data_IF_125070239213
#
_entry.id   IF_125070239213
#
_cell.length_a   1.000
_cell.length_b   1.000
_cell.length_c   1.000
_cell.angle_alpha   90.00
_cell.angle_beta   90.00
_cell.angle_gamma   90.00
#
_symmetry.space_group_name_H-M   'P 1'
#
loop_
_entity.id
_entity.type
_entity.pdbx_description
1 polymer ?
#
# COMPACT_ATOMS: atom_id res chain seq x y z
N UNK A 1 -42.34 22.33 19.20
CA UNK A 1 -41.45 21.29 18.26
C UNK A 1 -41.15 20.14 19.35
N UNK A 2 -41.45 18.75 19.35
CA UNK A 2 -40.51 17.94 20.08
C UNK A 2 -39.42 17.64 19.41
N UNK A 3 -38.13 17.84 20.32
CA UNK A 3 -36.72 17.86 19.94
C UNK A 3 -36.89 16.47 19.69
N UNK A 4 -36.21 16.05 18.33
CA UNK A 4 -35.76 14.66 17.99
C UNK A 4 -34.91 14.29 19.02
N UNK A 5 -35.49 13.26 20.16
CA UNK A 5 -34.27 12.68 20.44
C UNK A 5 -33.10 11.65 19.59
N UNK A 6 -31.71 12.11 20.11
CA UNK A 6 -30.83 11.67 19.30
C UNK A 6 -30.46 10.19 19.57
N UNK A 7 -30.35 9.59 18.50
CA UNK A 7 -29.88 8.13 18.46
C UNK A 7 -28.13 7.87 17.86
N UNK A 8 -27.89 6.59 18.39
CA UNK A 8 -26.64 6.09 17.64
C UNK A 8 -26.41 6.37 16.14
N UNK A 9 -27.68 6.33 15.52
CA UNK A 9 -28.11 5.85 14.12
C UNK A 9 -27.84 7.84 14.23
N UNK A 10 -28.21 8.86 14.15
CA UNK A 10 -27.91 10.15 14.09
C UNK A 10 -26.47 10.34 14.07
N UNK A 11 -26.00 9.56 15.36
CA UNK A 11 -24.34 9.94 15.45
C UNK A 11 -23.87 9.37 14.01
N UNK A 12 -23.91 8.08 13.79
CA UNK A 12 -23.44 7.27 12.47
C UNK A 12 -23.43 8.32 11.68
N UNK A 13 -24.87 8.82 11.48
CA UNK A 13 -25.07 9.54 10.23
C UNK A 13 -24.12 11.13 9.83
N UNK A 14 -24.31 11.44 11.10
CA UNK A 14 -23.93 12.71 10.94
C UNK A 14 -22.25 13.18 11.16
N UNK A 15 -21.72 11.92 11.78
CA UNK A 15 -20.41 11.51 12.30
C UNK A 15 -19.74 10.58 10.65
N UNK A 16 -20.42 10.25 10.25
CA UNK A 16 -19.93 9.11 9.01
C UNK A 16 -19.00 7.80 9.69
N UNK A 17 -19.46 7.29 10.77
CA UNK A 17 -18.84 6.32 11.38
C UNK A 17 -19.58 5.17 10.62
N UNK A 18 -18.74 3.90 10.92
CA UNK A 18 -19.65 2.14 10.39
C UNK A 18 -19.87 2.50 9.19
N UNK A 19 -19.15 3.25 7.98
CA UNK A 19 -19.17 2.70 6.77
C UNK A 19 -18.52 2.33 5.72
N UNK A 20 -18.84 1.73 4.69
CA UNK A 20 -17.94 1.04 3.78
C UNK A 20 -16.52 1.25 4.33
N UNK A 21 -15.78 2.27 4.21
CA UNK A 21 -14.29 2.92 4.20
C UNK A 21 -13.90 2.84 5.75
N UNK A 22 -14.78 3.29 7.31
CA UNK A 22 -14.54 3.35 8.53
C UNK A 22 -15.55 2.08 8.81
N UNK A 23 -15.86 0.93 8.50
CA UNK A 23 -16.53 -0.16 9.20
C UNK A 23 -15.75 -0.58 10.19
N UNK A 24 -14.39 -0.52 10.95
CA UNK A 24 -13.77 -0.20 11.73
C UNK A 24 -13.95 0.43 13.23
N UNK A 25 -14.27 1.71 12.50
CA UNK A 25 -14.80 2.92 13.49
C UNK A 25 -16.39 2.66 14.07
N UNK A 26 -17.14 2.45 15.08
CA UNK A 26 -18.66 2.84 15.43
C UNK A 26 -18.49 3.47 17.04
N UNK A 27 -19.87 3.68 17.10
CA UNK A 27 -20.15 3.79 18.65
C UNK A 27 -20.79 3.10 19.25
N UNK A 28 -20.82 2.76 20.54
CA UNK A 28 -21.40 1.76 21.16
C UNK A 28 -22.62 2.27 22.04
N UNK A 29 -23.52 1.35 22.95
CA UNK A 29 -24.27 2.12 23.53
C UNK A 29 -24.43 3.12 24.99
N UNK A 30 -23.13 2.98 25.61
CA UNK A 30 -22.95 3.98 26.36
C UNK A 30 -22.34 5.66 25.76
N UNK A 31 -22.34 5.82 24.07
CA UNK A 31 -21.69 6.75 23.60
C UNK A 31 -20.78 7.26 23.17
N UNK A 32 -19.62 5.79 23.42
CA UNK A 32 -18.03 5.92 23.41
C UNK A 32 -17.60 5.73 22.16
N UNK A 33 -16.93 5.84 21.40
CA UNK A 33 -16.07 5.55 20.25
C UNK A 33 -15.34 4.33 20.45
N UNK A 34 -15.29 3.28 19.40
CA UNK A 34 -14.65 2.43 19.63
C UNK A 34 -13.90 1.85 18.16
N UNK A 35 -12.92 1.04 18.18
CA UNK A 35 -12.27 0.74 16.95
C UNK A 35 -12.86 -1.19 16.98
N UNK A 36 -12.75 -1.96 15.96
CA UNK A 36 -13.08 -3.02 15.98
C UNK A 36 -12.09 -3.33 14.89
N UNK A 37 -11.34 -4.74 15.39
CA UNK A 37 -10.36 -5.22 14.40
C UNK A 37 -10.61 -6.92 14.36
N UNK A 38 -10.76 -7.21 13.69
CA UNK A 38 -11.56 -8.65 13.67
C UNK A 38 -12.76 -8.87 14.44
N UNK A 39 -12.67 -9.55 15.36
CA UNK A 39 -13.91 -10.11 16.58
C UNK A 39 -13.55 -9.19 17.77
N UNK A 40 -12.70 -8.33 17.83
CA UNK A 40 -11.73 -7.21 19.33
C UNK A 40 -12.86 -6.10 19.29
N UNK A 41 -13.33 -5.73 20.13
CA UNK A 41 -13.62 -4.37 20.32
C UNK A 41 -12.69 -3.46 21.11
N UNK A 42 -12.54 -2.33 21.17
CA UNK A 42 -11.58 -1.45 22.18
C UNK A 42 -11.94 0.22 22.06
N UNK A 43 -12.34 1.10 22.89
CA UNK A 43 -12.62 2.29 23.28
C UNK A 43 -11.91 2.82 22.82
N UNK A 44 -11.58 3.90 22.58
CA UNK A 44 -10.53 5.01 22.85
C UNK A 44 -10.23 5.58 23.92
N UNK A 45 -11.38 5.43 24.72
CA UNK A 45 -10.81 5.64 26.51
C UNK A 45 -9.98 4.82 27.31
N UNK A 46 -9.99 3.49 26.34
CA UNK A 46 -9.34 2.14 27.02
C UNK A 46 -8.26 2.21 26.52
N UNK A 47 -7.72 2.89 25.44
CA UNK A 47 -6.63 3.11 24.70
C UNK A 47 -5.82 4.46 25.14
N UNK A 48 -6.57 5.21 25.60
CA UNK A 48 -5.71 6.79 26.02
C UNK A 48 -5.42 6.23 27.83
N UNK A 49 -6.54 5.39 28.44
CA UNK A 49 -5.91 5.07 29.16
C UNK A 49 -4.89 4.17 29.77
N UNK A 50 -4.37 3.13 28.52
CA UNK A 50 -3.51 1.99 28.13
C UNK A 50 -2.68 2.73 28.32
N UNK A 51 -1.97 4.08 26.98
CA UNK A 51 -1.17 5.12 26.83
C UNK A 51 -0.34 5.38 27.93
N UNK A 52 -1.28 6.05 28.97
CA UNK A 52 -1.30 6.84 30.46
C UNK A 52 -0.52 5.71 31.52
N UNK A 53 -0.94 4.42 31.46
CA UNK A 53 -0.50 3.20 32.22
C UNK A 53 1.07 3.04 31.93
N UNK A 54 1.06 3.18 30.53
CA UNK A 54 2.51 2.37 30.28
C UNK A 54 3.71 3.56 29.87
N UNK A 55 3.26 5.26 29.63
CA UNK A 55 4.02 5.87 29.79
C UNK A 55 4.19 7.02 30.97
N UNK A 56 3.61 6.29 32.07
CA UNK A 56 3.63 7.39 33.06
C UNK A 56 2.80 8.15 33.26
N UNK A 57 3.20 9.40 33.92
CA UNK A 57 2.26 10.81 33.76
C UNK A 57 3.43 11.84 33.17
N UNK A 58 4.26 11.09 32.22
CA UNK A 58 4.61 11.91 31.39
C UNK A 58 3.70 12.45 29.42
N UNK A 59 3.37 13.78 30.29
CA UNK A 59 2.05 14.19 29.44
C UNK A 59 2.14 14.61 28.01
N UNK A 60 2.83 14.72 27.31
CA UNK A 60 3.46 14.45 26.07
C UNK A 60 2.94 13.32 25.23
N UNK A 61 2.66 12.21 25.77
CA UNK A 61 2.20 11.02 25.47
C UNK A 61 1.01 10.78 25.17
N UNK A 62 -0.01 11.09 26.35
CA UNK A 62 -1.45 10.99 26.45
C UNK A 62 -1.99 12.69 26.03
N UNK A 63 -1.74 13.04 25.07
CA UNK A 63 -2.20 14.77 24.88
C UNK A 63 -2.68 14.23 23.35
N UNK A 64 -1.60 13.84 22.35
CA UNK A 64 -1.38 13.26 20.88
C UNK A 64 -0.65 12.10 20.58
N UNK A 65 -0.86 11.42 20.05
CA UNK A 65 -0.53 9.89 19.52
C UNK A 65 -1.53 9.77 18.24
N UNK A 66 -0.75 8.74 17.63
CA UNK A 66 -0.63 7.61 15.83
C UNK A 66 -1.13 6.60 16.06
N UNK A 67 -1.99 6.31 16.18
CA UNK A 67 -2.58 4.75 16.11
C UNK A 67 -2.25 4.17 14.74
N UNK A 68 -1.42 3.40 14.43
CA UNK A 68 -1.23 2.69 13.60
C UNK A 68 -2.07 1.46 13.43
N UNK A 69 -2.91 0.41 12.93
CA UNK A 69 -3.21 -0.77 13.01
C UNK A 69 -2.84 -1.40 11.51
N UNK A 70 -1.92 -2.36 11.94
CA UNK A 70 -1.20 -3.13 10.74
C UNK A 70 -2.31 -4.31 10.04
N UNK A 71 -3.47 -4.55 10.84
CA UNK A 71 -4.62 -5.67 10.36
C UNK A 71 -5.64 -4.57 9.53
N UNK A 72 -5.69 -3.53 9.56
CA UNK A 72 -6.65 -2.49 8.85
C UNK A 72 -5.71 -2.93 7.56
N UNK A 73 -4.20 -2.76 7.29
CA UNK A 73 -3.42 -3.35 6.34
C UNK A 73 -3.85 -4.21 5.40
N UNK A 74 -3.36 -5.63 6.67
CA UNK A 74 -3.85 -6.81 5.84
C UNK A 74 -5.70 -7.10 5.44
N UNK A 75 -6.59 -6.12 5.96
CA UNK A 75 -7.73 -6.24 5.74
C UNK A 75 -8.23 -5.61 4.67
N UNK A 76 -7.17 -4.45 3.80
CA UNK A 76 -7.34 -3.91 3.19
C UNK A 76 -7.12 -4.85 1.48
N UNK A 77 -6.16 -5.40 1.83
CA UNK A 77 -5.59 -6.65 0.99
C UNK A 77 -6.00 -7.48 0.92
N UNK A 78 -6.56 -8.22 1.68
CA UNK A 78 -7.34 -9.07 1.29
C UNK A 78 -8.99 -9.09 0.50
N UNK A 79 -9.36 -7.57 0.80
CA UNK A 79 -10.25 -7.45 0.19
C UNK A 79 -9.94 -6.39 -1.21
N UNK A 80 -8.57 -6.33 -1.52
CA UNK A 80 -8.38 -5.87 -3.27
C UNK A 80 -8.65 -7.62 -4.15
N UNK A 81 -7.87 -8.51 -2.98
CA UNK A 81 -7.88 -9.83 -3.67
C UNK A 81 -8.75 -10.55 -3.79
N UNK A 82 -10.03 -10.37 -2.91
CA UNK A 82 -10.68 -11.28 -2.72
C UNK A 82 -11.59 -10.74 -4.02
N UNK A 83 -12.07 -9.64 -4.45
CA UNK A 83 -12.42 -8.69 -5.66
C UNK A 83 -11.68 -9.07 -6.72
N UNK A 84 -10.62 -8.85 -7.00
CA UNK A 84 -10.38 -9.50 -8.39
C UNK A 84 -10.64 -10.82 -8.39
N UNK A 85 -10.07 -12.25 -7.78
CA UNK A 85 -10.39 -13.35 -7.40
C UNK A 85 -12.12 -13.69 -7.83
N UNK A 86 -12.92 -12.62 -7.20
CA UNK A 86 -14.30 -13.15 -7.74
C UNK A 86 -14.45 -12.15 -9.07
N UNK A 87 -14.35 -11.93 -9.68
CA UNK A 87 -13.78 -11.14 -11.29
C UNK A 87 -13.39 -11.82 -11.99
N UNK A 88 -12.15 -12.75 -11.89
CA UNK A 88 -11.80 -13.75 -12.36
C UNK A 88 -12.66 -15.18 -12.40
N UNK A 89 -12.79 -15.44 -11.15
CA UNK A 89 -13.56 -16.52 -11.37
C UNK A 89 -15.04 -15.87 -12.44
N UNK A 90 -15.66 -14.99 -12.04
CA UNK A 90 -16.73 -14.64 -12.85
C UNK A 90 -16.86 -14.62 -13.91
N UNK A 91 -16.02 -14.01 -14.48
CA UNK A 91 -15.65 -13.98 -15.76
C UNK A 91 -14.76 -15.39 -16.80
N UNK A 92 -14.16 -16.33 -16.25
CA UNK A 92 -13.74 -17.14 -16.44
C UNK A 92 -12.24 -17.21 -16.76
N UNK A 93 -11.40 -15.41 -16.46
CA UNK A 93 -10.29 -15.03 -16.72
C UNK A 93 -9.17 -15.98 -16.74
N UNK A 94 -8.76 -16.68 -17.64
CA UNK A 94 -7.81 -17.89 -17.68
C UNK A 94 -6.17 -16.86 -16.65
N UNK A 95 -5.74 -15.62 -16.59
CA UNK A 95 -4.93 -14.87 -15.58
C UNK A 95 -5.26 -14.98 -14.84
N UNK A 96 -4.31 -14.67 -13.52
CA UNK A 96 -4.08 -13.99 -12.25
C UNK A 96 -3.76 -12.93 -12.02
N UNK A 97 -4.43 -12.59 -10.84
CA UNK A 97 -4.45 -11.63 -10.11
C UNK A 97 -2.58 -11.29 -9.41
N UNK A 98 -2.02 -10.09 -9.11
CA UNK A 98 -0.66 -10.01 -8.19
C UNK A 98 -0.95 -8.83 -7.79
N UNK A 99 -1.25 -8.57 -7.18
CA UNK A 99 -0.83 -7.36 -6.10
C UNK A 99 0.80 -6.52 -6.08
N UNK A 100 0.56 -5.47 -6.25
CA UNK A 100 2.26 -4.77 -5.88
C UNK A 100 1.70 -3.54 -5.07
N UNK A 101 2.46 -3.14 -4.13
CA UNK A 101 2.56 -2.41 -3.10
C UNK A 101 3.57 -0.89 -3.62
N UNK A 102 3.06 0.39 -4.46
CA UNK A 102 4.34 1.62 -4.42
C UNK A 102 4.68 1.71 -3.66
N UNK A 103 5.50 1.81 -2.78
CA UNK A 103 6.09 2.13 -2.09
C UNK A 103 6.21 3.50 -1.41
N UNK A 104 6.00 4.40 -2.44
CA UNK A 104 6.16 5.57 -2.96
C UNK A 104 4.98 6.21 -2.03
N UNK A 105 3.76 5.70 -1.99
CA UNK A 105 2.86 5.90 -1.05
C UNK A 105 2.93 6.41 0.51
N UNK A 106 3.89 5.66 1.13
CA UNK A 106 4.39 5.26 2.42
C UNK A 106 5.63 4.34 2.85
N UNK A 107 6.44 4.84 2.54
CA UNK A 107 7.69 4.61 2.85
C UNK A 107 7.96 4.82 4.40
N UNK A 108 7.21 4.13 5.41
CA UNK A 108 7.41 3.62 6.46
C UNK A 108 7.99 2.39 6.92
N UNK A 109 9.44 1.53 7.30
CA UNK A 109 8.88 0.56 7.47
C UNK A 109 8.30 -0.14 8.30
N UNK A 110 7.35 -0.29 9.26
CA UNK A 110 6.10 -0.47 9.62
C UNK A 110 4.94 -0.70 8.65
N UNK A 111 4.83 0.36 8.10
CA UNK A 111 3.96 0.16 7.14
C UNK A 111 3.94 -0.89 5.74
N UNK A 112 5.03 -0.78 5.40
CA UNK A 112 5.70 -1.80 4.45
C UNK A 112 6.27 -3.28 4.92
N UNK A 113 6.70 -3.14 6.06
CA UNK A 113 6.35 -4.30 6.87
C UNK A 113 4.95 -5.05 6.97
N UNK A 114 4.47 -4.41 7.63
CA UNK A 114 2.74 -4.88 7.79
C UNK A 114 1.97 -5.38 6.34
N UNK A 115 2.07 -4.63 5.28
CA UNK A 115 2.16 -5.47 3.65
C UNK A 115 2.90 -6.07 3.25
N UNK A 116 4.14 -6.47 3.87
CA UNK A 116 4.86 -8.03 3.43
C UNK A 116 4.23 -8.88 4.21
N UNK A 117 3.80 -8.74 5.54
CA UNK A 117 3.75 -9.78 6.35
C UNK A 117 2.25 -10.37 5.96
N UNK A 118 1.12 -9.06 5.52
CA UNK A 118 -0.55 -9.59 5.49
C UNK A 118 -0.29 -10.86 4.19
N UNK A 119 0.79 -10.80 3.46
CA UNK A 119 0.51 -11.53 2.35
C UNK A 119 1.59 -11.93 1.83
N UNK A 120 1.96 -13.03 1.36
CA UNK A 120 3.59 -13.38 0.70
C UNK A 120 3.50 -13.43 -0.72
N UNK A 121 2.49 -13.53 -1.86
CA UNK A 121 2.90 -13.45 -3.32
C UNK A 121 2.31 -11.89 -3.08
N UNK A 122 1.89 -11.18 -2.77
CA UNK A 122 1.74 -9.17 -2.45
C UNK A 122 3.30 -8.85 -3.03
N UNK A 123 3.47 -8.14 -4.33
CA UNK A 123 4.73 -7.47 -4.79
C UNK A 123 5.08 -6.19 -4.11
N UNK A 124 5.85 -5.84 -4.59
CA UNK A 124 6.32 -4.07 -4.35
C UNK A 124 6.70 -3.57 -5.67
N UNK A 125 6.49 -2.25 -5.77
CA UNK A 125 6.96 -1.23 -6.13
C UNK A 125 7.92 -0.02 -6.17
N UNK A 126 9.09 -0.38 -6.08
CA UNK A 126 10.51 0.77 -5.54
C UNK A 126 10.17 1.84 -7.31
N UNK A 127 10.08 3.48 -6.81
CA UNK A 127 9.81 4.11 -7.67
C UNK A 127 11.49 4.63 -7.99
N UNK A 128 12.04 4.43 -7.21
CA UNK A 128 13.48 5.25 -6.30
C UNK A 128 15.05 4.23 -5.69
N UNK A 129 16.06 4.23 -6.08
CA UNK A 129 16.78 3.90 -5.15
C UNK A 129 16.78 3.65 -3.84
N UNK A 130 16.57 4.56 -3.46
CA UNK A 130 16.02 4.98 -1.77
C UNK A 130 14.67 3.53 -1.27
N UNK A 131 14.14 3.72 -2.13
CA UNK A 131 12.72 3.18 -1.90
C UNK A 131 13.23 1.27 -2.08
N UNK A 132 14.19 0.74 -2.79
CA UNK A 132 14.81 0.13 -3.38
C UNK A 132 15.69 -0.62 -1.77
N UNK A 133 16.34 0.40 -1.87
CA UNK A 133 16.95 -0.11 0.06
C UNK A 133 16.14 -0.28 0.99
N UNK A 134 14.95 0.04 1.06
CA UNK A 134 13.90 -0.03 2.29
C UNK A 134 13.54 -1.52 1.88
N UNK A 135 13.01 -1.55 0.65
CA UNK A 135 12.35 -3.10 0.46
C UNK A 135 13.92 -3.88 0.98
N UNK A 136 15.07 -3.92 0.61
CA UNK A 136 15.97 -4.87 0.40
C UNK A 136 15.94 -5.35 2.87
N UNK A 137 15.54 -4.61 2.88
CA UNK A 137 15.80 -4.29 4.79
C UNK A 137 14.38 -5.12 4.94
N UNK A 138 13.27 -4.71 4.35
CA UNK A 138 11.77 -5.71 4.57
C UNK A 138 11.86 -6.95 4.21
N UNK A 139 12.22 -7.35 3.03
CA UNK A 139 11.97 -8.70 2.51
C UNK A 139 13.17 -9.59 2.66
N UNK A 140 14.42 -9.26 3.04
CA UNK A 140 15.67 -9.87 3.89
C UNK A 140 15.74 -11.12 3.04
N UNK A 141 15.87 -12.36 3.31
CA UNK A 141 15.85 -13.61 2.39
C UNK A 141 14.79 -14.15 1.89
N UNK A 142 13.54 -13.43 1.58
CA UNK A 142 12.20 -13.74 1.13
C UNK A 142 12.64 -12.82 -0.74
N UNK A 143 12.60 -14.39 -1.55
CA UNK A 143 12.24 -14.50 -2.21
C UNK A 143 11.44 -14.36 -3.67
N UNK A 144 10.41 -15.24 -3.11
CA UNK A 144 8.84 -15.00 -3.89
C UNK A 144 8.59 -13.87 -4.71
N UNK A 145 8.18 -13.21 -3.84
CA UNK A 145 7.44 -11.99 -4.26
C UNK A 145 8.27 -11.39 -5.36
N UNK A 146 7.76 -10.73 -6.46
CA UNK A 146 7.65 -10.01 -7.52
C UNK A 146 8.17 -8.32 -7.13
N UNK A 147 9.14 -8.09 -7.18
CA UNK A 147 9.62 -6.65 -7.18
C UNK A 147 9.60 -5.76 -8.09
N UNK A 148 8.85 -4.33 -8.39
CA UNK A 148 8.92 -3.98 -9.93
C UNK A 148 9.71 -2.61 -9.47
N UNK A 149 10.75 -2.49 -10.75
CA UNK A 149 11.47 -1.10 -10.12
C UNK A 149 11.51 -0.22 -11.71
N UNK A 150 10.60 1.00 -10.98
CA UNK A 150 9.70 2.02 -11.66
C UNK A 150 10.68 3.63 -11.33
N UNK A 151 10.49 4.14 -12.28
CA UNK A 151 11.53 5.64 -12.27
C UNK A 151 12.35 5.76 -12.70
N UNK A 152 13.02 6.89 -12.55
CA UNK A 152 14.40 6.98 -13.34
C UNK A 152 15.64 6.28 -12.61
N UNK A 153 16.46 5.54 -13.65
CA UNK A 153 17.06 4.57 -12.96
C UNK A 153 18.65 4.82 -13.95
N UNK A 154 19.35 5.86 -12.73
CA UNK A 154 20.58 6.17 -12.91
C UNK A 154 21.65 4.62 -12.75
N UNK A 155 22.74 4.62 -13.04
CA UNK A 155 23.98 3.48 -12.81
C UNK A 155 24.05 2.65 -11.46
N UNK A 156 24.05 3.76 -10.68
CA UNK A 156 23.96 2.98 -9.01
C UNK A 156 22.31 1.96 -8.59
N UNK A 157 20.91 2.47 -8.79
CA UNK A 157 19.49 1.77 -8.98
C UNK A 157 19.96 0.70 -9.85
N UNK A 158 20.46 0.66 -11.12
CA UNK A 158 20.75 -0.47 -11.73
C UNK A 158 21.77 -1.38 -11.28
N UNK A 159 22.75 -1.14 -11.00
CA UNK A 159 23.45 -2.02 -9.89
C UNK A 159 22.87 -2.36 -8.48
N UNK A 160 21.74 -1.76 -8.10
CA UNK A 160 21.24 -2.46 -6.84
C UNK A 160 20.43 -3.44 -7.52
N UNK A 161 19.47 -3.31 -8.35
CA UNK A 161 18.72 -4.03 -8.88
C UNK A 161 19.57 -5.19 -9.36
N UNK A 162 20.56 -5.16 -10.28
CA UNK A 162 21.61 -6.37 -10.39
C UNK A 162 22.16 -7.25 -9.27
N UNK A 163 22.43 -6.86 -7.79
CA UNK A 163 22.59 -7.20 -7.16
C UNK A 163 21.41 -8.33 -6.30
N UNK A 164 20.49 -7.45 -6.78
CA UNK A 164 19.10 -8.32 -5.86
C UNK A 164 18.78 -9.14 -6.80
N UNK A 165 18.57 -9.20 -8.33
CA UNK A 165 18.66 -10.45 -9.32
C UNK A 165 19.83 -11.75 -8.44
N UNK A 166 20.72 -11.32 -8.58
CA UNK A 166 22.05 -12.43 -8.33
C UNK A 166 21.42 -12.69 -7.26
N UNK A 167 21.14 -12.23 -6.02
CA UNK A 167 20.45 -13.07 -4.81
C UNK A 167 19.29 -13.87 -5.32
N UNK A 168 18.87 -13.91 -6.43
CA UNK A 168 17.35 -14.88 -6.74
C UNK A 168 16.18 -13.87 -6.31
N UNK A 169 16.29 -12.65 -5.87
CA UNK A 169 14.85 -12.03 -5.91
C UNK A 169 14.47 -11.58 -6.92
N UNK A 170 12.84 -11.90 -7.30
CA UNK A 170 12.18 -11.71 -9.06
C UNK A 170 12.19 -10.39 -8.95
N UNK A 171 13.05 -9.71 -9.85
CA UNK A 171 13.10 -8.60 -9.91
C UNK A 171 12.29 -8.08 -11.12
N UNK A 172 11.79 -7.06 -11.67
CA UNK A 172 11.30 -6.76 -12.82
C UNK A 172 11.20 -5.03 -12.93
N UNK A 173 12.10 -5.02 -14.37
CA UNK A 173 12.63 -3.76 -14.45
C UNK A 173 11.62 -3.01 -15.53
N UNK A 174 11.21 -2.13 -15.13
CA UNK A 174 10.15 -0.85 -16.27
C UNK A 174 11.14 -0.14 -17.03
N UNK A 175 11.12 0.22 -18.12
CA UNK A 175 11.73 0.45 -19.16
C UNK A 175 10.94 2.16 -19.30
N UNK A 176 11.43 3.43 -18.69
CA UNK A 176 10.78 4.54 -19.04
C UNK A 176 10.63 5.34 -20.07
N UNK A 177 12.39 5.33 -20.60
CA UNK A 177 12.79 6.09 -22.32
C UNK A 177 14.01 4.90 -22.68
N UNK A 178 13.92 5.43 -24.16
CA UNK A 178 14.99 4.84 -25.36
C UNK A 178 16.00 4.90 -23.99
N UNK A 179 17.02 5.79 -23.47
CA UNK A 179 18.09 5.65 -23.23
C UNK A 179 17.69 4.96 -21.58
N UNK A 180 16.86 4.86 -21.30
CA UNK A 180 17.12 3.72 -20.11
C UNK A 180 17.34 2.01 -20.52
N UNK A 181 16.84 2.11 -22.00
CA UNK A 181 16.47 0.84 -22.58
C UNK A 181 18.09 0.23 -22.74
N UNK A 182 18.90 1.53 -23.36
CA UNK A 182 20.51 1.45 -23.71
C UNK A 182 20.86 0.70 -22.06
N UNK A 183 21.09 1.13 -21.48
CA UNK A 183 21.50 1.09 -19.91
C UNK A 183 21.13 -0.40 -19.82
N UNK A 184 19.58 -0.94 -19.94
CA UNK A 184 19.58 -2.11 -19.58
C UNK A 184 19.82 -3.01 -20.43
N UNK A 185 19.87 -3.11 -21.25
CA UNK A 185 20.54 -3.96 -22.82
C UNK A 185 21.95 -4.24 -22.57
N UNK A 186 22.77 -3.36 -21.94
CA UNK A 186 23.95 -3.16 -21.72
C UNK A 186 24.72 -3.81 -20.79
N UNK A 187 23.50 -4.10 -19.91
CA UNK A 187 24.33 -4.46 -18.23
C UNK A 187 23.50 -5.66 -17.95
N UNK A 188 22.33 -5.95 -18.18
CA UNK A 188 21.44 -7.07 -18.11
C UNK A 188 21.17 -7.94 -18.85
N UNK A 189 21.40 -9.47 -18.73
CA UNK A 189 21.04 -10.82 -19.64
C UNK A 189 19.59 -10.97 -19.72
N UNK A 190 19.35 -10.99 -20.99
CA UNK A 190 17.92 -11.38 -21.51
C UNK A 190 17.23 -12.48 -20.84
N UNK A 191 18.16 -13.50 -20.30
CA UNK A 191 18.00 -14.64 -19.60
C UNK A 191 17.57 -15.11 -18.56
N UNK A 192 17.98 -13.81 -17.56
CA UNK A 192 17.84 -13.44 -16.46
C UNK A 192 16.83 -12.53 -15.60
N UNK A 193 16.41 -11.56 -16.12
CA UNK A 193 16.09 -10.34 -16.49
C UNK A 193 14.81 -10.04 -17.15
N UNK A 194 13.87 -9.81 -16.17
CA UNK A 194 12.22 -9.58 -16.67
C UNK A 194 12.45 -8.14 -16.75
N UNK A 195 11.80 -7.77 -18.45
CA UNK A 195 11.71 -6.01 -18.58
C UNK A 195 10.29 -6.28 -19.39
N UNK A 196 9.57 -5.21 -18.64
CA UNK A 196 8.30 -4.79 -19.12
C UNK A 196 8.91 -3.27 -19.58
N UNK A 197 7.79 -2.93 -20.76
CA UNK A 197 7.68 -1.44 -21.01
C UNK A 197 7.05 -0.39 -20.56
N UNK A 198 7.07 0.83 -20.31
CA UNK A 198 6.01 1.45 -19.74
C UNK A 198 5.44 1.77 -21.06
N UNK A 199 4.37 1.98 -21.24
CA UNK A 199 3.43 2.27 -22.40
C UNK A 199 3.17 3.78 -21.90
N UNK A 200 3.31 4.38 -22.62
CA UNK A 200 2.54 5.87 -22.59
C UNK A 200 1.36 5.87 -23.19
N UNK A 201 -0.16 6.01 -22.86
CA UNK A 201 -1.24 6.40 -23.49
C UNK A 201 -1.67 7.07 -24.14
N UNK A 202 -2.37 7.26 -25.49
CA UNK A 202 -2.50 8.45 -25.70
C UNK A 202 -4.40 8.97 -25.26
N UNK A 203 -4.48 9.12 -24.63
CA UNK A 203 -5.98 8.39 -24.22
C UNK A 203 -5.98 9.96 -23.67
N UNK A 204 -6.91 10.65 -24.20
CA UNK A 204 -7.78 11.70 -23.27
C UNK A 204 -8.65 11.58 -22.48
N UNK A 205 -8.21 11.84 -21.10
CA UNK A 205 -9.54 11.79 -20.18
C UNK A 205 -9.81 13.00 -19.97
N UNK A 206 -10.94 13.61 -19.67
CA UNK A 206 -11.96 14.29 -19.01
C UNK A 206 -12.10 14.66 -17.08
N UNK A 207 -11.41 15.79 -17.50
CA UNK A 207 -11.42 15.68 -15.74
C UNK A 207 -10.38 16.61 -14.80
N UNK A 208 -10.01 16.75 -13.40
CA UNK A 208 -8.93 17.05 -13.12
C UNK A 208 -7.67 17.13 -13.04
N UNK A 209 -7.42 15.46 -14.02
CA UNK A 209 -6.19 15.16 -14.22
C UNK A 209 -5.67 15.46 -15.49
N UNK A 210 -6.84 15.93 -16.75
CA UNK A 210 -6.50 16.12 -17.96
C UNK A 210 -4.86 16.28 -18.46
N UNK A 211 -4.78 17.68 -17.58
CA UNK A 211 -3.59 17.93 -17.53
C UNK A 211 -2.14 17.32 -17.56
N UNK A 212 -2.12 16.21 -16.93
CA UNK A 212 -1.06 15.10 -16.79
C UNK A 212 -1.53 14.06 -17.59
N UNK A 213 -1.95 13.99 -18.71
CA UNK A 213 -2.37 12.63 -19.32
C UNK A 213 -2.26 12.86 -20.84
N UNK A 214 -1.95 12.24 -21.85
CA UNK A 214 -1.38 12.05 -22.97
C UNK A 214 -0.09 12.78 -23.05
N UNK A 215 0.43 13.64 -24.44
CA UNK A 215 1.46 14.06 -24.91
C UNK A 215 2.30 15.01 -23.82
N UNK A 216 1.97 15.45 -23.09
CA UNK A 216 2.59 15.85 -21.77
C UNK A 216 2.84 15.52 -20.49
N UNK A 217 2.58 13.89 -20.01
CA UNK A 217 3.22 13.11 -19.23
C UNK A 217 4.26 13.14 -19.04
N UNK A 218 5.05 12.71 -17.50
CA UNK A 218 6.50 13.10 -17.76
C UNK A 218 7.14 11.51 -18.03
N UNK A 219 6.16 10.26 -18.16
CA UNK A 219 6.86 9.30 -18.29
C UNK A 219 6.29 8.44 -19.57
N UNK A 220 6.38 7.12 -19.35
CA UNK A 220 5.96 6.67 -20.71
C UNK A 220 6.64 6.47 -22.17
#
# INVERSE_FOLDING_TARGET
MKEKEWTLEHARIVYGINRNDLHFIDVNEDGELFLRIGNHTITFREITQHIQLENGAFAGYTSSFTLRIPQLIASQIDRIRAAFETAITELEYPGKFLAVYPVKVNQRKDCVTAVASSDSEYGFEAGAKAELLLLRSVVGDDKHRRIVCNGAKDSEYLQMIQEMIDKGHHMTISVESPHEAKLIVDQFQPEKTEVVLRMKPYISVEGHWSHSTGRDSKFG
#
